data_IF_589367948972
#
_entry.id   IF_589367948972
#
_cell.length_a   1.000
_cell.length_b   1.000
_cell.length_c   1.000
_cell.angle_alpha   90.00
_cell.angle_beta   90.00
_cell.angle_gamma   90.00
#
_symmetry.space_group_name_H-M   'P 1'
#
loop_
_entity.id
_entity.type
_entity.pdbx_description
1 polymer ?
#
# COMPACT_ATOMS: atom_id res chain seq x y z
N UNK A 1 -9.32 71.93 4.25
CA UNK A 1 -10.53 71.96 3.83
C UNK A 1 -9.84 70.21 2.89
N UNK A 2 -11.14 69.47 3.07
CA UNK A 2 -11.13 68.37 2.09
C UNK A 2 -10.85 67.51 2.00
N UNK A 3 -11.46 66.44 2.58
CA UNK A 3 -11.50 65.17 2.05
C UNK A 3 -12.31 64.95 1.22
N UNK A 4 -11.52 63.86 -0.32
CA UNK A 4 -13.16 62.61 -0.56
C UNK A 4 -12.58 61.24 -0.42
N UNK A 5 -13.61 61.06 0.21
CA UNK A 5 -13.77 59.58 0.73
C UNK A 5 -13.18 58.19 -0.87
N UNK A 6 -13.02 57.11 -1.51
CA UNK A 6 -13.69 56.18 -2.33
C UNK A 6 -12.56 54.67 -1.94
N UNK A 7 -12.75 53.86 -1.03
CA UNK A 7 -13.45 52.59 -1.55
C UNK A 7 -12.43 51.89 -2.17
N UNK A 8 -12.01 50.54 -2.14
CA UNK A 8 -12.42 49.88 -1.31
C UNK A 8 -11.44 48.27 -1.51
N UNK A 9 -11.93 47.38 -0.64
CA UNK A 9 -11.12 46.34 -0.21
C UNK A 9 -11.82 45.91 -1.49
N UNK A 10 -10.80 44.64 -1.72
CA UNK A 10 -11.47 43.65 -2.65
C UNK A 10 -11.14 42.45 -2.02
N UNK A 11 -12.03 42.03 -1.15
CA UNK A 11 -12.50 40.62 -0.74
C UNK A 11 -11.81 39.36 -1.51
N UNK A 12 -10.62 39.43 -2.09
CA UNK A 12 -9.66 37.89 -2.81
C UNK A 12 -10.18 36.76 -2.03
N UNK A 13 -11.59 36.12 -2.07
CA UNK A 13 -12.04 34.51 -1.61
C UNK A 13 -11.41 34.34 -2.82
N UNK A 14 -10.21 33.71 -2.75
CA UNK A 14 -9.87 32.54 -3.18
C UNK A 14 -10.23 31.20 -2.75
N UNK A 15 -11.62 30.63 -2.76
CA UNK A 15 -12.17 29.40 -2.97
C UNK A 15 -10.95 28.58 -3.61
N UNK A 16 -10.31 28.33 -3.58
CA UNK A 16 -9.58 27.08 -3.99
C UNK A 16 -10.21 25.60 -3.59
N UNK A 17 -11.45 25.54 -4.59
CA UNK A 17 -11.41 24.08 -4.57
C UNK A 17 -10.80 23.46 -5.15
N UNK A 18 -9.65 22.48 -4.04
CA UNK A 18 -8.29 21.89 -4.63
C UNK A 18 -9.08 20.99 -5.33
N UNK A 19 -8.55 20.64 -6.92
CA UNK A 19 -9.56 19.44 -7.25
C UNK A 19 -9.26 18.24 -6.28
N UNK A 20 -10.19 17.13 -6.79
CA UNK A 20 -9.79 16.09 -5.73
C UNK A 20 -8.63 15.52 -6.36
N UNK A 21 -7.37 15.10 -5.37
CA UNK A 21 -5.90 14.38 -5.84
C UNK A 21 -6.09 13.15 -6.48
N UNK A 22 -5.57 12.96 -8.10
CA UNK A 22 -5.38 11.90 -7.91
C UNK A 22 -4.34 11.11 -7.54
N UNK A 23 -5.08 10.47 -6.15
CA UNK A 23 -4.07 9.81 -5.61
C UNK A 23 -3.20 8.78 -6.33
N UNK A 24 -1.83 8.64 -6.14
CA UNK A 24 -1.01 7.92 -6.88
C UNK A 24 -1.03 6.49 -6.55
N UNK A 25 -1.86 6.23 -5.11
CA UNK A 25 -1.94 4.96 -3.81
C UNK A 25 -3.64 4.73 -4.60
N UNK A 26 -3.92 3.77 -5.37
CA UNK A 26 -5.20 3.45 -6.11
C UNK A 26 -6.21 3.83 -4.89
N UNK A 27 -6.99 4.52 -5.69
CA UNK A 27 -8.22 5.64 -5.10
C UNK A 27 -9.11 4.60 -3.35
N UNK A 28 -8.27 4.74 -2.37
CA UNK A 28 -9.13 4.93 -1.15
C UNK A 28 -10.19 5.20 -1.19
N UNK A 29 -10.95 4.72 0.03
CA UNK A 29 -12.02 5.36 0.91
C UNK A 29 -11.67 5.93 1.65
N UNK A 30 -12.71 6.97 2.02
CA UNK A 30 -12.73 8.20 2.42
C UNK A 30 -13.72 7.86 3.95
N UNK A 31 -13.44 7.09 4.46
CA UNK A 31 -14.42 6.59 6.10
C UNK A 31 -14.04 7.54 6.66
N UNK A 32 -15.83 7.37 7.58
CA UNK A 32 -16.06 8.64 8.78
C UNK A 32 -16.55 7.70 10.10
N UNK A 33 -16.58 8.15 11.03
CA UNK A 33 -17.15 7.17 12.29
C UNK A 33 -16.71 6.08 12.80
N UNK A 34 -17.68 4.80 13.63
CA UNK A 34 -17.35 3.84 13.66
C UNK A 34 -16.01 2.78 12.93
N UNK A 35 -16.46 2.90 11.11
CA UNK A 35 -15.77 2.18 10.23
C UNK A 35 -13.89 2.84 10.34
N UNK A 36 -13.77 3.93 10.55
CA UNK A 36 -12.75 4.29 10.22
C UNK A 36 -11.78 4.24 11.76
N UNK A 37 -12.55 3.90 12.91
CA UNK A 37 -11.73 3.37 14.22
C UNK A 37 -11.49 1.94 13.88
N UNK A 38 -12.59 1.17 13.57
CA UNK A 38 -12.16 -0.75 13.30
C UNK A 38 -10.79 -0.12 12.31
N UNK A 39 -10.97 0.53 11.32
CA UNK A 39 -10.10 0.14 10.21
C UNK A 39 -8.58 0.79 10.91
N UNK A 40 -9.07 1.70 11.38
CA UNK A 40 -7.77 2.02 11.95
C UNK A 40 -6.94 1.27 13.04
N UNK A 41 -7.96 0.92 13.94
CA UNK A 41 -7.70 -0.19 14.82
C UNK A 41 -6.59 -1.79 14.42
N UNK A 42 -7.07 -1.73 13.32
CA UNK A 42 -6.56 -2.97 12.10
C UNK A 42 -5.39 -2.24 11.91
N UNK A 43 -5.13 -1.32 11.41
CA UNK A 43 -4.00 -1.14 11.07
C UNK A 43 -2.49 -0.91 11.74
N UNK A 44 -3.30 0.07 13.35
CA UNK A 44 -2.24 -0.21 14.36
C UNK A 44 -2.07 -1.61 14.95
N UNK A 45 -2.78 -2.49 14.84
CA UNK A 45 -2.70 -3.84 15.01
C UNK A 45 -1.83 -4.52 14.44
N UNK A 46 -1.65 -4.49 12.82
CA UNK A 46 -0.82 -4.49 11.60
C UNK A 46 0.78 -4.28 12.09
N UNK A 47 0.69 -2.60 12.35
CA UNK A 47 2.10 -1.85 12.39
C UNK A 47 2.52 -2.13 13.64
N UNK A 48 1.69 -2.67 14.90
CA UNK A 48 2.03 -3.62 16.05
C UNK A 48 3.21 -4.75 15.57
N UNK A 49 2.28 -5.77 15.76
CA UNK A 49 3.15 -7.02 15.06
C UNK A 49 3.92 -6.48 14.18
N UNK A 50 3.78 -6.01 13.12
CA UNK A 50 5.50 -5.96 12.42
C UNK A 50 6.11 -5.38 13.17
N UNK A 51 6.16 -4.29 14.21
CA UNK A 51 7.43 -3.33 15.07
C UNK A 51 7.95 -4.82 16.37
N UNK A 52 7.05 -5.70 16.69
CA UNK A 52 7.25 -6.98 17.38
C UNK A 52 8.18 -8.06 16.81
N UNK A 53 7.85 -8.48 15.63
CA UNK A 53 8.28 -9.58 14.59
C UNK A 53 9.90 -8.82 14.38
N UNK A 54 9.44 -7.85 13.33
CA UNK A 54 11.44 -6.53 13.87
C UNK A 54 11.97 -6.80 15.12
N UNK A 55 11.47 -6.28 16.16
CA UNK A 55 12.53 -6.58 17.32
C UNK A 55 12.56 -7.49 17.75
N UNK A 56 11.69 -9.02 17.98
CA UNK A 56 11.63 -10.09 18.93
C UNK A 56 11.71 -10.98 17.98
N UNK A 57 11.74 -11.17 16.74
CA UNK A 57 11.42 -12.56 15.52
C UNK A 57 10.91 -13.75 16.71
N UNK A 58 9.62 -13.49 17.09
CA UNK A 58 8.89 -14.71 17.49
C UNK A 58 8.19 -15.30 16.96
N UNK A 59 8.04 -16.03 15.71
CA UNK A 59 7.29 -16.54 14.75
C UNK A 59 8.53 -17.19 13.53
N UNK A 60 7.89 -18.66 13.47
CA UNK A 60 8.83 -18.96 12.19
C UNK A 60 8.66 -17.71 10.88
N UNK A 61 9.32 -18.26 9.88
CA UNK A 61 9.57 -17.22 8.49
C UNK A 61 8.11 -17.64 7.73
N UNK A 62 7.72 -18.67 7.86
CA UNK A 62 6.40 -18.96 7.11
C UNK A 62 4.99 -18.36 7.54
N UNK A 63 4.98 -18.60 9.06
CA UNK A 63 4.08 -18.13 9.65
C UNK A 63 3.60 -16.25 9.58
N UNK A 64 5.33 -15.68 9.59
CA UNK A 64 5.53 -14.48 9.48
C UNK A 64 5.15 -14.00 8.36
N UNK A 65 5.10 -14.65 6.96
CA UNK A 65 4.91 -14.04 5.96
C UNK A 65 3.17 -14.48 5.88
N UNK A 66 3.04 -15.43 6.23
CA UNK A 66 1.47 -15.76 6.04
C UNK A 66 0.51 -14.66 6.65
N UNK A 67 0.97 -13.77 7.87
CA UNK A 67 0.13 -13.15 8.86
C UNK A 67 0.35 -11.97 7.91
N UNK A 68 1.84 -11.24 6.98
CA UNK A 68 2.22 -10.37 6.82
C UNK A 68 0.72 -10.39 5.45
N UNK A 69 0.87 -11.16 4.73
CA UNK A 69 -0.41 -10.97 3.82
C UNK A 69 -1.79 -10.80 3.75
N UNK A 70 -1.95 -11.68 5.26
CA UNK A 70 -3.27 -11.67 5.60
C UNK A 70 -3.90 -10.19 5.77
N UNK A 71 -2.91 -9.98 6.56
CA UNK A 71 -2.83 -8.47 7.39
C UNK A 71 -3.43 -7.27 5.52
N UNK A 72 -2.39 -7.63 5.00
CA UNK A 72 -2.34 -6.83 3.51
C UNK A 72 -4.05 -6.81 2.74
N UNK A 73 -4.55 -8.23 2.74
CA UNK A 73 -5.26 -8.21 2.16
C UNK A 73 -6.42 -7.92 3.39
N UNK A 74 -6.92 -8.12 4.45
CA UNK A 74 -7.37 -7.40 5.21
C UNK A 74 -7.74 -5.72 5.00
N UNK A 75 -6.78 -5.49 4.81
CA UNK A 75 -6.24 -3.80 4.20
C UNK A 75 -6.65 -3.58 3.43
N UNK A 76 -6.63 -4.32 2.29
CA UNK A 76 -6.82 -4.04 1.03
C UNK A 76 -8.42 -4.16 0.65
N UNK A 77 -8.64 -5.24 1.33
CA UNK A 77 -10.51 -5.41 1.03
C UNK A 77 -11.44 -4.15 2.07
N UNK A 78 -10.58 -3.61 2.93
CA UNK A 78 -10.91 -2.67 3.92
C UNK A 78 -11.07 -1.10 3.33
N UNK A 79 -9.81 -0.88 2.87
CA UNK A 79 -9.27 0.40 2.27
C UNK A 79 -9.82 0.78 1.25
N UNK A 80 -9.42 0.09 0.11
CA UNK A 80 -9.78 0.15 -1.54
C UNK A 80 -10.85 -0.48 -2.03
N UNK A 81 -11.85 0.17 -2.73
CA UNK A 81 -13.42 -0.31 -2.97
C UNK A 81 -12.93 -1.04 -3.96
N UNK A 82 -14.00 -2.29 -4.45
CA UNK A 82 -14.30 -3.15 -5.92
C UNK A 82 -14.15 -2.47 -7.00
N UNK A 83 -15.23 -0.99 -7.06
CA UNK A 83 -15.72 -0.45 -7.98
C UNK A 83 -15.47 1.05 -7.50
N UNK A 84 -15.78 1.53 -8.64
CA UNK A 84 -15.60 3.30 -7.97
C UNK A 84 -17.21 3.62 -8.18
N UNK A 85 -17.80 3.13 -7.55
CA UNK A 85 -19.43 3.37 -6.94
C UNK A 85 -19.20 4.60 -5.84
N UNK A 86 -19.79 5.93 -5.87
CA UNK A 86 -19.43 6.64 -4.87
C UNK A 86 -19.67 6.50 -3.49
N UNK A 87 -21.02 5.66 -3.33
CA UNK A 87 -21.30 4.78 -1.47
C UNK A 87 -20.35 4.30 -1.23
N UNK A 88 -19.35 3.05 -1.91
CA UNK A 88 -18.19 2.63 -1.68
C UNK A 88 -17.44 3.56 -1.43
N UNK A 89 -17.21 4.15 -1.61
CA UNK A 89 -15.63 5.06 -1.39
C UNK A 89 -16.14 5.71 -0.20
N UNK A 90 -16.67 5.73 0.55
CA UNK A 90 -17.26 6.53 1.72
C UNK A 90 -17.95 5.71 2.80
N UNK A 91 -18.01 4.23 2.49
CA UNK A 91 -18.29 3.31 3.12
C UNK A 91 -17.99 1.79 3.39
N UNK A 92 -17.90 0.74 3.83
CA UNK A 92 -16.84 -0.38 3.33
C UNK A 92 -18.34 -1.24 3.20
N UNK A 93 -18.96 -1.91 1.90
CA UNK A 93 -19.94 -2.61 2.05
C UNK A 93 -19.91 -3.94 2.62
N UNK A 94 -20.67 -4.55 3.18
CA UNK A 94 -21.01 -5.83 3.99
C UNK A 94 -19.79 -7.09 3.64
N UNK A 95 -20.20 -6.97 2.06
CA UNK A 95 -19.01 -8.00 1.54
C UNK A 95 -18.00 -8.13 1.85
N UNK A 96 -17.24 -6.42 1.95
CA UNK A 96 -15.98 -6.07 1.71
C UNK A 96 -15.51 -6.56 2.98
N UNK A 97 -15.87 -5.99 4.02
CA UNK A 97 -15.96 -6.79 6.07
C UNK A 97 -15.83 -8.36 5.47
N UNK A 98 -16.48 -8.93 5.36
CA UNK A 98 -16.30 -10.62 5.14
C UNK A 98 -15.12 -10.82 4.27
N UNK A 99 -14.81 -9.86 3.13
CA UNK A 99 -13.80 -10.75 2.61
C UNK A 99 -12.07 -10.21 3.13
N UNK A 100 -12.55 -9.16 4.01
CA UNK A 100 -11.15 -8.56 4.47
C UNK A 100 -11.15 -9.79 5.86
N UNK A 101 -12.32 -9.99 6.65
CA UNK A 101 -12.02 -11.38 7.92
C UNK A 101 -12.05 -12.35 7.20
N UNK A 102 -12.42 -12.80 6.56
CA UNK A 102 -11.98 -13.75 5.42
C UNK A 102 -10.81 -14.40 5.43
N UNK A 103 -10.13 -13.52 4.55
CA UNK A 103 -8.46 -13.55 3.99
C UNK A 103 -7.73 -13.28 5.12
N UNK A 104 -7.47 -12.24 6.09
CA UNK A 104 -7.17 -12.38 7.78
C UNK A 104 -7.17 -13.81 8.54
N UNK A 105 -8.90 -14.24 8.43
CA UNK A 105 -8.38 -16.09 8.98
C UNK A 105 -7.69 -16.90 8.39
N UNK A 106 -7.79 -17.09 6.78
CA UNK A 106 -7.02 -17.60 6.17
C UNK A 106 -5.57 -17.16 6.38
N UNK A 107 -5.30 -16.40 6.63
CA UNK A 107 -4.11 -16.17 6.83
C UNK A 107 -3.54 -16.38 8.31
N UNK A 108 -4.11 -16.95 8.90
CA UNK A 108 -3.55 -17.40 10.63
C UNK A 108 -3.47 -19.06 10.56
N UNK A 109 -3.85 -19.59 8.88
CA UNK A 109 -3.85 -21.52 8.92
C UNK A 109 -2.81 -21.53 8.97
N UNK A 110 -1.78 -21.03 8.28
CA UNK A 110 -0.36 -21.37 8.59
C UNK A 110 0.28 -21.39 10.04
N UNK A 111 -0.34 -20.04 10.65
CA UNK A 111 -0.03 -20.54 12.05
C UNK A 111 -0.74 -21.51 13.07
N UNK A 112 -1.41 -21.45 12.87
CA UNK A 112 -2.83 -22.54 13.56
C UNK A 112 -2.09 -24.02 13.31
N UNK A 113 -2.21 -24.17 12.06
CA UNK A 113 -1.17 -25.67 11.81
C UNK A 113 0.04 -25.73 11.38
N UNK A 114 0.70 -25.21 11.74
CA UNK A 114 1.98 -25.57 11.77
C UNK A 114 2.92 -26.58 11.76
N UNK A 115 2.85 -27.10 13.24
CA UNK A 115 3.66 -28.18 12.92
C UNK A 115 2.98 -29.48 12.52
N UNK A 116 1.72 -29.74 11.86
CA UNK A 116 0.75 -30.24 11.05
C UNK A 116 0.98 -30.11 9.35
N UNK A 117 1.45 -29.24 9.17
CA UNK A 117 1.64 -28.50 7.83
C UNK A 117 3.12 -29.02 7.41
N UNK A 118 3.96 -28.80 8.12
CA UNK A 118 5.60 -29.72 8.57
C UNK A 118 5.13 -31.19 8.14
N UNK A 119 4.39 -31.72 8.89
CA UNK A 119 4.45 -32.93 9.02
C UNK A 119 3.95 -33.96 7.71
N UNK A 120 3.04 -33.16 7.27
CA UNK A 120 2.66 -33.31 5.73
C UNK A 120 3.20 -32.51 4.50
N UNK A 121 4.15 -32.39 4.77
CA UNK A 121 5.12 -31.69 3.23
C UNK A 121 4.90 -32.56 2.42
N UNK A 122 4.69 -31.88 1.05
CA UNK A 122 4.45 -32.78 -0.18
C UNK A 122 3.53 -34.17 -0.18
N UNK A 123 2.46 -33.95 1.05
CA UNK A 123 0.98 -34.17 0.71
C UNK A 123 -0.21 -33.62 1.26
N UNK A 124 -0.40 -32.66 0.67
CA UNK A 124 -1.25 -31.51 1.26
C UNK A 124 -2.71 -32.37 1.18
N UNK A 125 -3.34 -32.19 2.60
CA UNK A 125 -5.26 -32.29 2.68
C UNK A 125 -6.19 -31.29 1.83
N UNK A 126 -7.12 -32.33 1.22
CA UNK A 126 -8.09 -31.62 0.94
C UNK A 126 -8.21 -30.07 1.52
N UNK A 127 -8.48 -29.99 2.84
CA UNK A 127 -8.32 -28.08 3.33
C UNK A 127 -7.58 -27.60 3.01
N UNK A 128 -5.97 -28.02 3.09
CA UNK A 128 -5.08 -27.18 2.98
C UNK A 128 -4.75 -26.60 1.72
N UNK A 129 -5.45 -27.85 0.10
CA UNK A 129 -6.07 -26.84 -0.82
C UNK A 129 -7.05 -26.29 -1.37
N UNK A 130 -8.02 -26.57 -0.04
CA UNK A 130 -9.30 -25.79 -0.20
C UNK A 130 -8.67 -23.91 0.28
N UNK A 131 -8.02 -23.55 1.44
CA UNK A 131 -7.54 -22.59 1.73
C UNK A 131 -6.84 -21.92 0.87
N UNK A 132 -5.56 -22.90 0.73
CA UNK A 132 -4.92 -22.14 -0.67
C UNK A 132 -5.63 -21.69 -2.07
N UNK A 133 -6.84 -22.37 -2.65
CA UNK A 133 -7.89 -22.11 -3.63
C UNK A 133 -7.86 -20.68 -2.93
N UNK A 134 -8.51 -20.52 -1.94
CA UNK A 134 -9.22 -19.26 -1.27
C UNK A 134 -8.41 -18.23 -1.25
N UNK A 135 -7.14 -18.03 -0.71
CA UNK A 135 -6.46 -17.29 -0.70
C UNK A 135 -6.16 -17.15 -2.12
N UNK A 136 -5.22 -17.86 -3.18
CA UNK A 136 -5.33 -17.59 -4.42
C UNK A 136 -6.39 -16.74 -5.01
N UNK A 137 -7.58 -17.21 -4.92
CA UNK A 137 -8.68 -16.54 -5.16
C UNK A 137 -8.65 -14.74 -4.73
N UNK A 138 -8.83 -14.83 -3.77
CA UNK A 138 -8.64 -13.84 -2.72
C UNK A 138 -7.72 -12.43 -3.03
N UNK A 139 -6.54 -13.22 -3.54
CA UNK A 139 -5.31 -12.33 -3.78
C UNK A 139 -5.28 -11.56 -5.36
N UNK A 140 -5.94 -12.46 -6.11
CA UNK A 140 -6.36 -12.31 -7.39
C UNK A 140 -7.43 -10.46 -7.47
N UNK A 141 -8.07 -11.09 -6.77
CA UNK A 141 -9.38 -10.02 -6.31
C UNK A 141 -8.46 -9.11 -5.71
N UNK A 142 -7.88 -9.08 -4.79
CA UNK A 142 -6.78 -7.58 -3.79
C UNK A 142 -5.93 -7.43 -4.90
N UNK A 143 -5.56 -8.09 -5.88
CA UNK A 143 -4.50 -7.10 -6.68
C UNK A 143 -5.36 -6.75 -8.14
N UNK A 144 -6.44 -7.20 -8.61
CA UNK A 144 -7.45 -6.41 -9.21
C UNK A 144 -7.64 -4.67 -8.61
N UNK A 145 -8.09 -4.76 -6.80
CA UNK A 145 -8.13 -3.64 -6.67
C UNK A 145 -7.46 -2.45 -6.56
N UNK A 146 -5.88 -3.42 -6.22
CA UNK A 146 -5.19 -2.35 -6.31
C UNK A 146 -4.14 -1.87 -7.08
N UNK A 147 -4.12 -3.08 -8.26
CA UNK A 147 -3.18 -2.72 -9.86
C UNK A 147 -3.90 -2.52 -10.21
N UNK A 148 -5.06 -3.22 -10.71
CA UNK A 148 -6.24 -2.98 -11.69
C UNK A 148 -6.08 -4.48 -12.72
N UNK A 149 -6.81 -4.88 -13.77
CA UNK A 149 -7.09 -5.94 -14.65
C UNK A 149 -5.61 -6.14 -14.99
N UNK A 150 -4.40 -5.33 -14.99
CA UNK A 150 -3.64 -6.06 -15.78
C UNK A 150 -2.47 -7.40 -15.32
N UNK A 151 -2.11 -6.52 -14.25
CA UNK A 151 -1.98 -7.94 -13.18
C UNK A 151 -2.31 -9.25 -13.22
N UNK A 152 -3.61 -9.39 -12.88
CA UNK A 152 -4.24 -10.38 -12.32
C UNK A 152 -4.78 -11.07 -13.70
N UNK A 153 -5.03 -10.55 -14.99
CA UNK A 153 -4.92 -11.23 -16.04
C UNK A 153 -3.20 -12.06 -16.49
N UNK A 154 -2.30 -11.50 -16.48
CA UNK A 154 -0.95 -12.01 -16.43
C UNK A 154 -0.84 -12.90 -15.77
N UNK A 155 -0.92 -12.83 -14.47
CA UNK A 155 -0.80 -14.47 -13.64
C UNK A 155 -2.13 -14.98 -13.91
N UNK A 156 -2.97 -14.67 -14.35
CA UNK A 156 -4.01 -16.15 -14.28
C UNK A 156 -3.84 -16.64 -15.88
N UNK A 157 -3.15 -16.47 -16.92
CA UNK A 157 -2.28 -16.51 -18.39
C UNK A 157 -1.18 -17.39 -17.70
N UNK A 158 -0.70 -17.63 -17.13
CA UNK A 158 0.40 -18.53 -16.52
C UNK A 158 0.25 -19.33 -15.71
N UNK A 159 -1.32 -18.91 -14.78
CA UNK A 159 -1.81 -20.45 -14.33
C UNK A 159 -2.76 -21.44 -15.00
N UNK A 160 -3.12 -20.36 -16.16
CA UNK A 160 -3.91 -21.31 -16.90
C UNK A 160 -2.57 -22.41 -17.70
N UNK A 161 -1.47 -22.03 -18.43
CA UNK A 161 -0.26 -22.12 -19.11
C UNK A 161 -0.19 -23.46 -17.96
N UNK A 162 0.15 -23.44 -16.51
CA UNK A 162 0.38 -24.63 -15.66
C UNK A 162 -0.30 -25.49 -15.56
N UNK A 163 -1.89 -25.41 -16.22
CA UNK A 163 -2.57 -26.12 -15.65
C UNK A 163 -3.12 -27.01 -17.10
N UNK A 164 -2.66 -26.21 -18.48
CA UNK A 164 -3.33 -26.52 -19.59
C UNK A 164 -1.98 -26.92 -20.61
N UNK A 165 -0.97 -26.44 -19.99
CA UNK A 165 0.69 -26.52 -21.12
C UNK A 165 1.14 -27.90 -21.59
N UNK A 166 0.60 -28.92 -20.94
CA UNK A 166 0.55 -30.01 -21.85
C UNK A 166 0.17 -30.32 -23.12
N UNK A 167 -0.75 -29.51 -23.20
CA UNK A 167 -1.50 -29.95 -24.32
C UNK A 167 -1.48 -28.81 -25.31
N UNK A 168 0.16 -27.88 -25.16
CA UNK A 168 0.64 -26.97 -26.13
C UNK A 168 1.64 -27.77 -27.05
N UNK A 169 1.81 -26.76 -28.21
CA UNK A 169 3.21 -27.39 -28.78
C UNK A 169 4.29 -28.20 -28.21
N UNK A 170 4.76 -29.17 -28.86
CA UNK A 170 6.04 -29.46 -27.69
C UNK A 170 6.80 -28.35 -27.27
N UNK A 171 7.68 -27.53 -28.21
CA UNK A 171 8.29 -26.49 -28.26
C UNK A 171 8.16 -25.59 -26.69
N UNK A 172 7.02 -25.34 -26.19
CA UNK A 172 6.27 -24.76 -24.87
C UNK A 172 5.86 -26.13 -24.19
N UNK A 173 5.45 -27.03 -24.68
CA UNK A 173 4.75 -28.45 -23.44
C UNK A 173 5.60 -28.28 -22.51
N UNK A 174 4.92 -29.11 -21.16
CA UNK A 174 5.24 -29.56 -20.11
C UNK A 174 4.50 -31.11 -19.74
N UNK A 175 5.36 -31.54 -18.57
CA UNK A 175 4.84 -32.87 -18.11
C UNK A 175 3.12 -33.07 -17.49
N UNK A 176 2.50 -31.80 -17.68
CA UNK A 176 1.46 -31.87 -16.58
C UNK A 176 1.48 -31.29 -15.03
N UNK A 177 0.43 -30.55 -14.86
CA UNK A 177 0.58 -30.54 -13.08
C UNK A 177 -1.21 -30.32 -12.73
N UNK A 178 -0.90 -31.34 -11.65
CA UNK A 178 -1.95 -31.57 -10.89
C UNK A 178 -2.46 -30.01 -10.03
N UNK A 179 -3.87 -30.30 -9.49
CA UNK A 179 -4.37 -28.43 -9.47
C UNK A 179 -3.39 -28.74 -7.72
N UNK A 180 -3.55 -29.94 -7.28
CA UNK A 180 -2.68 -30.21 -5.93
C UNK A 180 -1.73 -29.86 -6.03
N UNK A 181 -0.47 -29.86 -6.73
CA UNK A 181 0.75 -29.16 -6.94
C UNK A 181 0.99 -28.04 -7.07
N UNK A 182 -0.21 -27.59 -7.96
CA UNK A 182 0.26 -26.02 -8.43
C UNK A 182 -0.12 -25.33 -7.02
N UNK A 183 -1.79 -25.88 -6.40
CA UNK A 183 -2.13 -24.90 -5.02
C UNK A 183 -0.69 -25.16 -3.74
N UNK A 184 -0.01 -25.92 -3.77
CA UNK A 184 0.75 -26.52 -2.90
C UNK A 184 2.48 -25.76 -3.13
N UNK A 185 2.43 -25.53 -4.56
CA UNK A 185 3.32 -24.78 -4.79
C UNK A 185 3.40 -23.01 -4.48
N UNK A 186 1.75 -22.84 -4.75
CA UNK A 186 1.67 -21.33 -4.63
C UNK A 186 1.42 -20.81 -3.24
N UNK A 187 0.84 -21.85 -2.18
CA UNK A 187 0.47 -21.57 -0.85
C UNK A 187 1.13 -21.93 0.25
N UNK A 188 1.43 -23.12 0.15
CA UNK A 188 2.25 -24.20 0.68
C UNK A 188 3.80 -23.69 1.50
N UNK A 189 4.32 -23.46 0.12
CA UNK A 189 5.76 -23.29 -0.49
C UNK A 189 6.11 -22.20 0.00
N UNK A 190 7.59 -21.71 -0.28
CA UNK A 190 8.34 -20.34 0.11
C UNK A 190 8.72 -19.64 -1.49
N UNK A 191 8.29 -20.40 -1.99
CA UNK A 191 8.25 -20.25 -3.53
C UNK A 191 7.12 -19.53 -4.48
N UNK A 192 5.83 -19.15 -3.84
CA UNK A 192 4.64 -18.92 -4.18
C UNK A 192 4.90 -17.39 -3.33
N UNK A 193 3.06 -17.57 -3.28
CA UNK A 193 2.93 -16.21 -2.44
C UNK A 193 3.54 -15.99 -1.19
N UNK A 194 4.27 -16.78 -0.62
CA UNK A 194 4.94 -16.52 0.58
C UNK A 194 6.59 -16.83 0.23
N UNK A 195 6.70 -16.12 -1.15
CA UNK A 195 8.35 -16.23 -1.58
C UNK A 195 8.85 -14.64 -0.86
N UNK A 196 10.51 -14.95 -1.73
CA UNK A 196 11.46 -13.89 -1.51
C UNK A 196 11.05 -12.59 -1.52
N UNK A 197 9.92 -11.87 -2.21
CA UNK A 197 9.22 -10.59 -2.48
C UNK A 197 8.64 -10.20 -0.85
N UNK A 198 7.41 -11.12 -0.75
CA UNK A 198 6.88 -11.34 0.68
C UNK A 198 7.76 -11.35 2.04
N UNK A 199 8.81 -12.02 2.14
CA UNK A 199 10.03 -11.73 2.88
C UNK A 199 10.58 -10.36 3.11
N UNK A 200 10.86 -10.10 2.09
CA UNK A 200 11.56 -8.58 1.73
C UNK A 200 10.47 -7.22 2.25
N UNK A 201 9.40 -7.87 1.96
CA UNK A 201 8.06 -7.12 2.26
C UNK A 201 8.22 -7.13 4.03
N UNK A 202 7.72 -8.06 4.38
CA UNK A 202 7.76 -8.05 5.68
C UNK A 202 8.66 -7.48 6.90
N UNK A 203 10.09 -7.95 6.13
CA UNK A 203 11.29 -7.42 7.21
C UNK A 203 11.71 -6.22 6.50
N UNK A 204 11.53 -6.17 5.81
CA UNK A 204 12.18 -4.39 5.67
C UNK A 204 11.32 -3.27 4.65
N UNK A 205 10.71 -3.64 3.69
CA UNK A 205 9.85 -2.58 3.26
C UNK A 205 8.82 -1.94 3.71
N UNK A 206 7.83 -2.96 4.53
CA UNK A 206 7.11 -2.26 5.43
C UNK A 206 7.53 -1.16 6.51
N UNK A 207 8.61 -1.97 7.49
CA UNK A 207 9.29 -0.58 8.31
C UNK A 207 9.65 0.70 7.94
N UNK A 208 9.93 0.37 6.82
CA UNK A 208 10.57 1.37 5.81
C UNK A 208 10.25 2.59 5.63
N UNK A 209 8.57 1.53 5.11
CA UNK A 209 7.14 2.51 4.88
C UNK A 209 6.37 2.93 6.11
N UNK A 210 6.96 2.41 6.99
CA UNK A 210 5.82 3.11 8.41
C UNK A 210 6.73 3.66 8.77
N UNK A 211 8.21 3.99 9.16
CA UNK A 211 9.25 4.85 9.67
C UNK A 211 8.92 6.15 8.97
N UNK A 212 8.96 6.18 7.10
CA UNK A 212 8.56 7.20 6.17
C UNK A 212 7.73 7.85 6.62
N UNK A 213 6.47 7.25 6.94
CA UNK A 213 5.09 7.86 7.19
C UNK A 213 5.35 8.43 8.49
N UNK A 214 5.82 7.78 9.50
CA UNK A 214 5.71 8.28 10.95
C UNK A 214 7.19 9.54 10.96
N UNK A 215 8.09 9.42 9.95
CA UNK A 215 8.99 10.89 9.69
C UNK A 215 8.22 12.07 9.60
N UNK A 216 7.00 11.37 8.38
CA UNK A 216 6.41 12.66 7.29
C UNK A 216 5.36 13.56 8.11
N UNK A 217 4.69 12.68 9.45
CA UNK A 217 4.26 13.24 10.48
C UNK A 217 4.77 14.22 11.43
N UNK A 218 6.14 13.47 11.77
CA UNK A 218 6.73 13.68 12.91
C UNK A 218 6.98 15.31 12.86
N UNK A 219 6.91 16.10 11.11
CA UNK A 219 7.12 17.18 11.10
C UNK A 219 8.96 17.04 10.33
N UNK A 220 9.35 16.36 9.78
CA UNK A 220 10.70 15.96 9.15
C UNK A 220 10.86 16.85 8.05
N UNK A 221 9.26 17.32 6.83
CA UNK A 221 9.20 18.35 6.07
C UNK A 221 9.81 19.82 6.53
N UNK A 222 9.17 19.93 7.82
CA UNK A 222 9.52 21.86 8.09
C UNK A 222 11.22 22.00 8.76
N UNK A 223 11.72 20.63 8.95
CA UNK A 223 13.18 20.69 9.48
C UNK A 223 14.17 20.63 8.08
N UNK A 224 14.27 19.58 6.77
CA UNK A 224 14.10 19.99 5.93
C UNK A 224 14.26 21.16 5.01
N UNK A 225 12.93 21.48 4.79
CA UNK A 225 12.78 23.19 4.34
C UNK A 225 13.80 24.57 5.52
N UNK A 226 13.77 24.26 6.62
CA UNK A 226 14.33 24.90 7.45
C UNK A 226 15.94 24.81 7.21
N UNK A 227 16.45 23.53 7.03
CA UNK A 227 17.84 22.90 6.78
C UNK A 227 18.63 23.63 4.85
N UNK A 228 17.31 23.18 4.10
CA UNK A 228 17.82 23.92 2.92
C UNK A 228 17.51 25.86 3.32
N UNK A 229 16.92 26.15 3.91
CA UNK A 229 16.98 27.76 3.86
C UNK A 229 17.98 28.75 4.46
N UNK A 230 18.67 27.87 5.32
CA UNK A 230 19.75 27.97 6.09
C UNK A 230 21.06 27.89 5.33
N UNK A 231 20.80 26.84 4.82
CA UNK A 231 22.47 26.47 3.64
C UNK A 231 22.54 27.19 2.48
N UNK A 232 21.10 27.69 1.78
CA UNK A 232 21.43 27.84 0.30
C UNK A 232 20.08 29.01 0.06
N UNK A 233 19.41 29.96 1.15
CA UNK A 233 18.41 30.80 1.27
C UNK A 233 18.80 32.26 0.62
N UNK A 234 20.22 32.08 1.16
CA UNK A 234 20.90 33.61 1.12
C UNK A 234 21.36 33.61 -0.06
N UNK A 235 22.21 32.49 -1.49
CA UNK A 235 22.52 32.85 -2.44
C UNK A 235 21.68 33.60 -3.42
N UNK A 236 22.03 34.07 -4.23
CA UNK A 236 21.64 34.05 -5.75
C UNK A 236 20.38 33.42 -6.41
N UNK A 237 18.83 33.28 -6.10
CA UNK A 237 17.75 32.10 -6.92
C UNK A 237 17.96 31.23 -5.47
N UNK A 238 18.12 31.73 -4.45
CA UNK A 238 18.28 31.20 -2.94
C UNK A 238 16.83 30.30 -2.71
N UNK A 239 15.24 30.83 -3.07
CA UNK A 239 14.37 30.36 -3.25
C UNK A 239 14.22 28.95 -4.43
N UNK A 240 14.82 29.07 -5.38
CA UNK A 240 14.77 27.89 -6.46
C UNK A 240 16.01 26.77 -5.85
N UNK A 241 16.72 27.12 -5.13
CA UNK A 241 17.95 26.31 -4.76
C UNK A 241 17.21 25.62 -3.41
N UNK A 242 16.29 26.35 -2.36
CA UNK A 242 15.98 25.64 -1.29
C UNK A 242 15.04 24.52 -2.07
N UNK A 243 14.15 24.96 -3.14
CA UNK A 243 13.15 24.14 -3.51
C UNK A 243 13.77 22.68 -4.17
N UNK A 244 14.96 22.71 -4.89
CA UNK A 244 15.79 21.61 -5.34
C UNK A 244 16.19 20.77 -4.18
N UNK A 245 16.76 21.38 -3.41
CA UNK A 245 17.49 20.72 -1.70
C UNK A 245 16.05 19.89 -1.11
N UNK A 246 15.14 21.04 -1.04
CA UNK A 246 13.91 20.20 0.12
C UNK A 246 12.99 19.31 -0.84
N UNK A 247 13.03 19.21 -2.27
CA UNK A 247 12.40 18.73 -2.76
C UNK A 247 13.37 17.01 -2.91
N UNK A 248 14.58 17.48 -3.60
CA UNK A 248 15.45 15.78 -3.46
C UNK A 248 15.27 15.11 -2.17
N UNK A 249 15.32 15.72 -0.58
CA UNK A 249 15.30 15.60 0.82
C UNK A 249 13.67 14.46 0.73
N UNK A 250 12.61 15.70 0.13
CA UNK A 250 11.52 14.96 0.21
C UNK A 250 11.03 13.60 -0.99
N UNK A 251 11.91 13.83 -1.27
CA UNK A 251 11.30 12.52 -2.52
C UNK A 251 12.43 11.03 -1.95
N UNK A 252 13.57 11.23 -1.13
CA UNK A 252 14.30 10.30 -0.72
C UNK A 252 12.64 9.37 0.70
N UNK A 253 11.60 9.88 1.16
CA UNK A 253 11.27 9.67 1.80
C UNK A 253 9.68 9.32 1.35
N UNK A 254 8.89 10.19 0.69
CA UNK A 254 7.37 9.97 0.37
C UNK A 254 7.78 8.92 -0.95
N UNK A 255 8.57 8.79 -1.86
CA UNK A 255 8.49 8.48 -2.86
C UNK A 255 7.26 8.67 -3.99
N UNK A 256 6.74 9.86 -3.86
CA UNK A 256 5.72 10.38 -4.50
C UNK A 256 5.73 11.73 -4.59
N UNK A 257 5.50 11.62 -6.31
CA UNK A 257 6.25 13.20 -7.13
C UNK A 257 5.07 13.93 -6.81
N UNK A 258 3.90 13.41 -6.50
CA UNK A 258 2.41 14.65 -6.50
C UNK A 258 2.78 15.08 -4.77
N UNK A 259 3.01 13.75 -3.96
CA UNK A 259 3.26 14.29 -2.69
C UNK A 259 3.90 15.66 -2.43
N UNK A 260 5.24 14.76 -3.42
CA UNK A 260 6.67 16.04 -3.32
C UNK A 260 6.01 17.66 -3.64
N UNK A 261 5.48 17.51 -4.66
CA UNK A 261 5.14 18.97 -5.54
C UNK A 261 4.30 19.72 -4.92
N UNK A 262 3.32 19.11 -4.15
CA UNK A 262 2.37 19.66 -3.20
C UNK A 262 3.12 20.44 -1.60
N UNK A 263 3.97 19.43 -1.57
CA UNK A 263 4.33 19.78 0.10
C UNK A 263 5.38 20.93 -0.15
N UNK A 264 6.59 20.67 -0.38
CA UNK A 264 7.50 21.50 -1.47
C UNK A 264 6.80 22.67 -1.76
N UNK A 265 6.11 22.76 -2.70
CA UNK A 265 5.51 24.02 -3.40
C UNK A 265 4.70 24.82 -2.47
N UNK A 266 3.96 24.31 -1.40
CA UNK A 266 3.49 25.48 -0.67
C UNK A 266 4.20 26.01 0.02
N UNK A 267 5.68 25.49 0.76
CA UNK A 267 6.71 26.72 0.96
C UNK A 267 7.23 27.60 0.25
N UNK A 268 7.49 26.54 -1.25
CA UNK A 268 8.82 27.83 -1.90
C UNK A 268 8.08 28.80 -2.59
N UNK A 269 6.46 28.62 -3.54
CA UNK A 269 6.40 29.12 -4.42
C UNK A 269 5.65 30.79 -3.75
N UNK A 270 5.41 30.96 -2.13
CA UNK A 270 5.34 32.18 -1.16
C UNK A 270 6.59 32.54 -1.72
N UNK A 271 7.43 32.29 -1.64
CA UNK A 271 9.02 32.49 -0.99
C UNK A 271 9.34 33.08 -2.75
N UNK A 272 9.22 32.82 -3.53
CA UNK A 272 9.60 33.44 -4.91
C UNK A 272 8.85 34.39 -5.62
N UNK A 273 7.58 34.32 -5.05
CA UNK A 273 6.68 35.49 -5.61
C UNK A 273 6.81 36.68 -4.21
N UNK A 274 7.07 36.19 -3.11
CA UNK A 274 7.82 37.55 -2.28
C UNK A 274 8.70 38.37 -2.74
N UNK A 275 9.68 38.08 -4.03
CA UNK A 275 10.65 38.96 -4.13
C UNK A 275 9.95 39.48 -5.39
N UNK A 276 8.69 39.17 -6.19
CA UNK A 276 8.27 40.09 -7.55
C UNK A 276 7.26 41.13 -7.11
N UNK A 277 6.99 41.77 -6.00
CA UNK A 277 6.15 42.92 -5.46
C UNK A 277 7.51 43.22 -4.85
#
# INVERSE_FOLDING_TARGET
>A
MNHPQADAHPHLGHDHHAAPEPSDAGHQRKLHGLAQRVVMTAALAFSAYQLVVAAFSPLSSLVMRSLHVGFLLLMIFWVVPAWKRKSWMQQIPGFDWALGALAFTLGLYHWAFEAELIQRSGDPTTLDLLVGAATVALLFEAARRSLGLALPLVCGLFLLYGLFGQHLPDVVSHRGYGLDQIIGQLYLGTEGIYGIPTLVSATYIFLFILFGAFLEHAGMLRLFNALALGLVGRARGGPAKVAVISSGLMGTISGSGVANVLTVGQFTIPLMTRNYN
#
